data_IF_500214366576
#
_entry.id   IF_500214366576
#
_cell.length_a   1.000
_cell.length_b   1.000
_cell.length_c   1.000
_cell.angle_alpha   90.00
_cell.angle_beta   90.00
_cell.angle_gamma   90.00
#
_symmetry.space_group_name_H-M   'P 1'
#
loop_
_entity.id
_entity.type
_entity.pdbx_description
1 polymer ?
#
# COMPACT_ATOMS: atom_id res chain seq x y z
N UNK A 1 -5.10 -9.99 11.98
CA UNK A 1 -6.84 -10.20 11.69
C UNK A 1 -7.65 -8.96 11.40
N UNK A 2 -8.31 -8.44 11.40
CA UNK A 2 -9.43 -7.33 11.26
C UNK A 2 -10.16 -8.25 12.36
N UNK A 3 -10.20 -6.79 13.28
CA UNK A 3 -11.04 -7.17 14.79
C UNK A 3 -12.20 -6.86 14.95
N UNK A 4 -13.02 -6.12 13.63
CA UNK A 4 -13.97 -5.68 13.22
C UNK A 4 -15.17 -6.04 11.83
N UNK A 5 -16.26 -6.13 11.91
CA UNK A 5 -16.56 -6.12 11.08
C UNK A 5 -16.25 -5.43 9.86
N UNK A 6 -16.04 -5.40 8.33
CA UNK A 6 -15.68 -4.40 7.53
C UNK A 6 -17.15 -5.33 6.80
N UNK A 7 -18.46 -3.95 6.66
CA UNK A 7 -19.29 -4.43 5.84
C UNK A 7 -19.20 -4.56 4.36
N UNK A 8 -19.79 -5.72 3.59
CA UNK A 8 -19.71 -5.60 1.85
C UNK A 8 -19.95 -4.30 1.37
N UNK A 9 -20.25 -3.92 2.33
CA UNK A 9 -20.99 -2.56 1.20
C UNK A 9 -19.60 -1.42 1.33
N UNK A 10 -18.78 -1.23 2.84
CA UNK A 10 -18.10 -0.26 2.81
C UNK A 10 -16.69 -0.89 1.93
N UNK A 11 -16.57 -2.57 2.25
CA UNK A 11 -15.63 -2.99 1.29
C UNK A 11 -15.72 -2.90 -0.43
N UNK A 12 -16.62 -2.42 -0.79
CA UNK A 12 -17.21 -2.56 -2.24
C UNK A 12 -16.51 -0.64 -2.76
N UNK A 13 -17.00 -0.23 -1.64
CA UNK A 13 -17.04 1.57 -1.84
C UNK A 13 -15.09 1.95 -1.60
N UNK A 14 -14.32 1.20 -0.35
CA UNK A 14 -13.00 1.18 -0.78
C UNK A 14 -12.48 0.49 -1.68
N UNK A 15 -12.91 -0.52 -2.65
CA UNK A 15 -12.64 -0.77 -3.70
C UNK A 15 -12.75 -0.08 -4.65
N UNK A 16 -13.74 0.42 -4.82
CA UNK A 16 -14.03 1.27 -6.28
C UNK A 16 -13.70 2.69 -5.93
N UNK A 17 -12.80 3.07 -4.78
CA UNK A 17 -11.99 4.03 -5.03
C UNK A 17 -10.64 4.16 -5.59
N UNK A 18 -10.15 2.73 -5.16
CA UNK A 18 -8.71 2.80 -5.41
C UNK A 18 -8.85 1.68 -6.55
N UNK A 19 -9.84 2.06 -7.52
CA UNK A 19 -10.12 1.33 -9.09
C UNK A 19 -9.67 -0.49 -8.96
N UNK A 20 -10.59 -0.49 -7.77
CA UNK A 20 -10.04 -1.74 -8.02
C UNK A 20 -8.44 -2.81 -7.70
N UNK A 21 -7.33 -1.90 -7.81
CA UNK A 21 -5.75 -1.71 -7.20
C UNK A 21 -5.60 -1.60 -5.93
N UNK A 22 -4.58 -2.13 -5.49
CA UNK A 22 -3.72 -2.23 -4.30
C UNK A 22 -3.34 -0.36 -4.20
N UNK A 23 -3.54 0.24 -3.04
CA UNK A 23 -3.54 1.43 -3.31
C UNK A 23 -1.89 2.08 -2.72
N UNK A 24 -1.08 0.68 -2.54
CA UNK A 24 0.25 0.96 -2.13
C UNK A 24 0.80 0.28 -3.63
N UNK A 25 0.74 -0.80 -4.60
CA UNK A 25 1.43 -1.46 -5.35
C UNK A 25 0.70 -1.62 -6.77
N UNK A 26 -0.55 -1.13 -7.26
CA UNK A 26 -0.94 -1.07 -7.97
C UNK A 26 -1.61 -2.73 -8.44
N UNK A 27 -1.42 -3.66 -7.96
CA UNK A 27 -1.52 -5.06 -7.84
C UNK A 27 -3.01 -5.32 -7.69
N UNK A 28 -4.00 -5.92 -8.20
CA UNK A 28 -5.30 -6.18 -7.33
C UNK A 28 -5.59 -7.21 -6.23
N UNK A 29 -6.14 -6.50 -5.49
CA UNK A 29 -7.22 -7.19 -4.51
C UNK A 29 -7.32 -6.61 -3.20
N UNK A 30 -8.14 -7.57 -2.63
CA UNK A 30 -8.44 -7.06 -0.76
C UNK A 30 -8.38 -6.10 0.29
N UNK A 31 -9.18 -6.29 1.21
CA UNK A 31 -8.84 -4.89 1.89
C UNK A 31 -8.56 -5.02 3.24
N UNK A 32 -7.98 -4.08 3.62
CA UNK A 32 -7.17 -3.99 5.37
C UNK A 32 -7.58 -2.75 6.01
N UNK A 33 -7.73 -3.18 7.65
CA UNK A 33 -7.75 -2.93 8.55
C UNK A 33 -6.61 -2.99 9.47
N UNK A 34 -5.99 -2.28 10.08
CA UNK A 34 -4.69 -1.78 10.56
C UNK A 34 -5.17 -0.62 11.89
N UNK A 35 -4.23 -1.02 13.27
CA UNK A 35 -3.94 0.26 14.12
C UNK A 35 -5.58 0.29 14.93
N UNK A 36 -6.46 -0.79 14.89
CA UNK A 36 -7.67 -0.31 15.64
C UNK A 36 -8.03 1.12 15.41
N UNK A 37 -8.14 1.98 13.61
CA UNK A 37 -8.79 2.89 13.42
C UNK A 37 -10.16 2.76 12.86
N UNK A 38 -11.17 3.62 13.03
CA UNK A 38 -12.22 2.78 13.10
C UNK A 38 -12.67 2.34 11.68
N UNK A 39 -13.50 1.54 11.80
CA UNK A 39 -14.15 1.01 10.30
C UNK A 39 -14.54 1.94 9.23
N UNK A 40 -14.35 2.86 9.02
CA UNK A 40 -14.55 3.90 7.65
C UNK A 40 -13.85 3.66 6.30
N UNK A 41 -14.51 4.40 5.60
CA UNK A 41 -13.49 4.28 4.10
C UNK A 41 -12.37 4.95 4.13
N UNK A 42 -12.45 6.97 4.99
CA UNK A 42 -11.24 7.35 5.03
C UNK A 42 -10.30 6.56 5.88
N UNK A 43 -10.52 5.45 6.44
CA UNK A 43 -9.43 5.22 7.28
C UNK A 43 -9.18 3.46 6.75
N UNK A 44 -9.90 3.05 5.81
CA UNK A 44 -9.29 1.94 4.66
C UNK A 44 -8.31 1.94 3.79
N UNK A 45 -7.66 0.87 3.90
CA UNK A 45 -6.78 1.16 2.60
C UNK A 45 -7.17 0.09 1.75
N UNK A 46 -7.11 0.29 0.64
CA UNK A 46 -7.45 -0.93 -0.49
C UNK A 46 -6.35 -1.42 -0.56
N UNK A 47 -5.68 -2.72 0.05
CA UNK A 47 -4.08 -3.48 -0.37
C UNK A 47 -4.08 -5.13 -0.10
N UNK A 48 -3.17 -5.11 -1.38
CA UNK A 48 -3.58 -6.64 -1.32
C UNK A 48 -2.56 -7.39 -0.24
N UNK A 49 -2.66 -8.50 0.01
CA UNK A 49 -2.25 -9.57 0.93
C UNK A 49 -0.85 -9.06 1.03
N UNK A 50 -0.18 -9.13 0.32
CA UNK A 50 1.26 -9.03 0.51
C UNK A 50 1.79 -7.53 0.83
N UNK A 51 1.35 -6.46 0.66
CA UNK A 51 1.26 -5.21 1.10
C UNK A 51 0.74 -4.96 2.84
N UNK A 52 -0.46 -5.50 2.84
CA UNK A 52 -1.36 -5.94 4.43
C UNK A 52 0.02 -6.57 4.96
N UNK A 53 0.40 -7.66 4.83
CA UNK A 53 1.50 -8.38 5.52
C UNK A 53 3.04 -7.81 5.79
N UNK A 54 3.94 -6.86 4.70
CA UNK A 54 4.84 -6.67 5.14
C UNK A 54 4.56 -5.44 5.65
N UNK A 55 3.48 -4.52 5.88
CA UNK A 55 3.20 -3.63 6.21
C UNK A 55 3.40 -3.96 7.60
N UNK A 56 2.34 -4.84 8.08
CA UNK A 56 2.30 -5.14 9.29
C UNK A 56 1.53 -3.85 10.12
N UNK A 57 2.16 -3.89 11.18
CA UNK A 57 1.63 -2.18 12.17
C UNK A 57 3.01 -1.40 12.15
N UNK A 58 3.38 -1.22 11.01
CA UNK A 58 4.68 -0.44 11.12
C UNK A 58 3.70 1.30 10.26
N UNK A 59 4.35 1.99 10.87
CA UNK A 59 4.13 3.29 10.84
C UNK A 59 5.29 4.28 9.92
N UNK A 60 6.92 3.45 10.08
CA UNK A 60 7.91 3.91 10.48
C UNK A 60 8.96 3.26 9.65
N UNK A 61 9.96 3.45 9.33
CA UNK A 61 11.44 2.44 8.74
C UNK A 61 12.36 3.02 8.69
N UNK A 62 13.74 2.97 8.72
CA UNK A 62 14.76 3.36 9.21
C UNK A 62 15.28 3.61 7.14
N UNK A 63 15.33 4.58 6.99
CA UNK A 63 16.25 5.01 5.54
C UNK A 63 18.06 4.38 5.33
N UNK A 64 17.83 4.71 4.41
CA UNK A 64 19.65 3.95 4.42
C UNK A 64 20.71 4.48 4.79
N UNK A 65 20.32 5.88 5.02
CA UNK A 65 20.71 6.63 6.26
C UNK A 65 21.10 6.33 8.02
N UNK A 66 19.82 5.53 8.28
CA UNK A 66 20.06 5.21 9.19
C UNK A 66 18.91 6.41 9.78
N UNK A 67 18.10 7.96 8.92
CA UNK A 67 17.28 8.41 9.85
C UNK A 67 15.58 7.77 9.42
N UNK A 68 15.11 7.84 10.58
CA UNK A 68 13.71 7.10 10.88
C UNK A 68 12.82 8.26 9.61
N UNK A 69 12.13 7.56 9.03
CA UNK A 69 11.11 8.41 8.28
C UNK A 69 9.90 7.10 7.98
N UNK A 70 8.43 8.13 8.19
CA UNK A 70 7.43 7.33 8.35
C UNK A 70 7.05 6.89 6.75
N UNK A 71 6.41 5.57 6.79
CA UNK A 71 6.07 5.08 5.49
C UNK A 71 4.79 5.89 4.59
N UNK A 72 4.45 5.62 3.61
CA UNK A 72 3.59 6.14 2.67
C UNK A 72 2.26 6.01 3.40
N UNK A 73 1.00 7.03 3.26
CA UNK A 73 0.02 6.84 3.73
C UNK A 73 -1.19 7.27 2.80
N UNK A 74 -1.54 6.09 2.62
CA UNK A 74 -2.64 6.47 1.05
C UNK A 74 -3.73 7.25 1.69
N UNK A 75 -3.88 7.89 2.65
CA UNK A 75 -5.04 8.73 2.81
C UNK A 75 -4.33 10.28 3.14
N UNK A 76 -3.00 10.29 3.24
CA UNK A 76 -2.51 11.83 3.57
C UNK A 76 -1.41 12.09 3.06
N UNK A 77 -0.87 11.20 1.39
CA UNK A 77 0.06 11.49 0.69
C UNK A 77 -0.62 11.33 -0.80
N UNK A 78 0.10 12.00 -1.72
CA UNK A 78 -0.26 11.52 -3.16
C UNK A 78 0.75 10.06 -3.46
N UNK A 79 0.03 9.63 -4.14
CA UNK A 79 0.84 8.68 -4.63
C UNK A 79 2.38 8.65 -5.31
N UNK A 80 1.76 9.61 -6.79
CA UNK A 80 2.80 10.40 -8.01
C UNK A 80 3.97 11.13 -7.02
N UNK A 81 3.84 11.74 -5.81
CA UNK A 81 4.94 12.36 -5.49
C UNK A 81 5.41 11.71 -4.62
N UNK A 82 5.51 10.34 -4.25
CA UNK A 82 6.37 9.70 -3.48
C UNK A 82 6.88 8.51 -4.68
N UNK A 83 5.92 7.73 -5.28
CA UNK A 83 6.46 6.94 -6.33
C UNK A 83 6.00 7.53 -8.00
N UNK A 84 6.79 6.78 -8.84
CA UNK A 84 6.87 6.47 -9.98
C UNK A 84 6.42 5.13 -10.74
N UNK A 85 5.92 4.78 -11.84
CA UNK A 85 5.54 3.21 -12.35
C UNK A 85 6.31 3.89 -13.93
N UNK A 86 7.52 3.15 -13.67
CA UNK A 86 8.45 2.78 -14.99
C UNK A 86 8.69 1.88 -15.29
N UNK A 87 7.64 1.14 -16.78
CA UNK A 87 7.33 -0.26 -16.38
C UNK A 87 6.37 -0.62 -15.72
N UNK A 88 7.16 -1.99 -15.29
CA UNK A 88 6.91 -2.73 -14.03
C UNK A 88 7.13 -1.93 -13.33
N UNK A 89 8.37 -1.66 -12.86
CA UNK A 89 8.52 -1.23 -11.58
C UNK A 89 8.28 0.11 -11.05
N UNK A 90 7.82 0.04 -9.84
CA UNK A 90 7.76 0.88 -8.26
C UNK A 90 9.22 1.81 -8.35
N UNK A 91 9.13 2.79 -8.79
CA UNK A 91 10.37 3.65 -8.46
C UNK A 91 10.25 4.87 -7.00
N UNK A 92 10.70 4.95 -6.47
CA UNK A 92 10.89 5.48 -5.04
C UNK A 92 11.07 7.16 -5.54
N UNK A 93 10.45 8.26 -5.44
CA UNK A 93 10.82 9.58 -5.60
C UNK A 93 11.15 10.28 -4.61
N UNK A 94 11.17 9.64 -2.66
CA UNK A 94 11.35 10.60 -1.93
C UNK A 94 11.77 9.47 -0.68
N UNK A 95 12.54 10.02 0.39
CA UNK A 95 12.88 9.23 1.64
C UNK A 95 11.57 8.45 2.25
N UNK A 96 10.15 8.36 1.99
CA UNK A 96 9.37 8.06 2.18
C UNK A 96 8.89 6.97 1.46
N UNK A 97 9.15 7.08 0.39
CA UNK A 97 9.22 6.41 -0.82
C UNK A 97 10.26 5.27 -1.13
N UNK A 98 11.08 5.16 -0.55
CA UNK A 98 12.31 4.51 -0.51
C UNK A 98 11.84 3.20 0.59
N UNK A 99 11.68 3.80 1.81
CA UNK A 99 11.35 2.81 2.99
C UNK A 99 10.34 2.67 2.93
N UNK A 100 9.39 2.97 2.30
CA UNK A 100 7.73 2.06 1.67
C UNK A 100 8.07 1.14 0.82
N UNK A 101 9.15 1.27 -0.25
CA UNK A 101 9.49 0.42 -1.13
C UNK A 101 10.17 -0.86 -0.86
N UNK A 102 11.02 -0.47 -0.20
CA UNK A 102 12.07 -1.51 0.64
C UNK A 102 11.30 -2.53 1.71
N UNK A 103 10.50 -1.87 2.38
CA UNK A 103 9.87 -2.60 3.52
C UNK A 103 8.61 -3.55 3.08
N UNK A 104 7.76 -2.86 2.27
CA UNK A 104 6.81 -3.54 1.42
C UNK A 104 7.14 -4.56 0.33
N UNK A 105 8.47 -4.21 -0.65
CA UNK A 105 9.11 -5.03 -0.71
C UNK A 105 8.28 -5.29 -2.37
N UNK A 106 8.10 -4.08 -2.94
CA UNK A 106 6.75 -3.81 -4.09
C UNK A 106 8.02 -4.46 -5.27
N UNK A 107 9.23 -4.46 -5.33
CA UNK A 107 9.71 -5.04 -7.01
C UNK A 107 10.69 -6.15 -6.46
N UNK A 108 9.91 -7.40 -5.67
CA UNK A 108 10.22 -8.67 -5.88
C UNK A 108 9.96 -9.35 -7.09
N UNK A 109 10.19 -10.18 -7.90
CA UNK A 109 10.16 -10.58 -9.13
C UNK A 109 8.72 -10.83 -8.98
N UNK A 110 8.20 -11.80 -8.71
CA UNK A 110 7.12 -12.19 -9.14
C UNK A 110 5.84 -10.68 -8.64
N UNK A 111 6.29 -9.86 -7.76
CA UNK A 111 5.54 -8.67 -8.18
C UNK A 111 5.66 -8.12 -9.17
N UNK A 112 6.69 -8.22 -10.14
CA UNK A 112 6.89 -7.42 -11.33
C UNK A 112 6.02 -8.46 -12.43
N UNK A 113 6.18 -9.64 -12.76
CA UNK A 113 5.31 -10.66 -13.05
C UNK A 113 3.51 -10.08 -13.10
N UNK A 114 3.22 -10.42 -11.82
CA UNK A 114 2.41 -9.62 -11.42
C UNK A 114 1.54 -8.56 -12.44
N UNK A 115 2.60 -7.53 -12.17
CA UNK A 115 2.11 -6.26 -12.96
C UNK A 115 2.20 -6.01 -14.46
N UNK A 116 3.03 -6.84 -14.82
CA UNK A 116 3.23 -7.61 -15.87
C UNK A 116 1.95 -8.00 -16.44
N UNK A 117 1.41 -9.21 -16.02
CA UNK A 117 0.44 -9.92 -16.56
C UNK A 117 -1.32 -8.61 -16.43
N UNK A 118 -0.67 -7.51 -15.73
CA UNK A 118 -2.05 -6.26 -15.34
C UNK A 118 -2.01 -5.37 -16.50
N UNK A 119 -0.77 -5.77 -17.81
CA UNK A 119 -0.40 -4.47 -18.49
C UNK A 119 -1.32 -5.33 -20.08
#
# INVERSE_FOLDING_TARGET
MSTTYISPALRREVALRAGARCEYCHIQEEISEKHGGATTTENLAYACTFCNWNKGSDIASLATDGTLVRLFHPRLDTWETHFALVGVVIQARTAIGEVTVRLLKFNLPERLMEREALG
#
